data_IF_606976478472
#
_entry.id   IF_606976478472
#
_cell.length_a   1.000
_cell.length_b   1.000
_cell.length_c   1.000
_cell.angle_alpha   90.00
_cell.angle_beta   90.00
_cell.angle_gamma   90.00
#
_symmetry.space_group_name_H-M   'P 1'
#
loop_
_entity.id
_entity.type
_entity.pdbx_description
1 polymer ?
#
# COMPACT_ATOMS: atom_id res chain seq x y z
N UNK A 1 23.30 -1.77 -34.73
CA UNK A 1 23.62 -1.48 -32.81
C UNK A 1 24.25 -2.71 -32.31
N UNK A 2 25.18 -2.74 -31.61
CA UNK A 2 25.05 -3.72 -31.06
C UNK A 2 24.30 -4.47 -29.89
N UNK A 3 23.47 -5.76 -29.80
CA UNK A 3 22.25 -6.24 -29.00
C UNK A 3 23.13 -6.38 -27.66
N UNK A 4 23.34 -5.47 -27.35
CA UNK A 4 23.66 -5.32 -25.60
C UNK A 4 22.89 -5.92 -24.67
N UNK A 5 23.08 -7.31 -24.01
CA UNK A 5 22.01 -8.02 -23.15
C UNK A 5 21.84 -6.19 -21.92
N UNK A 6 20.61 -6.36 -22.26
CA UNK A 6 20.18 -5.08 -21.10
C UNK A 6 19.48 -5.51 -19.86
N UNK A 7 20.21 -5.80 -18.66
CA UNK A 7 19.61 -6.13 -17.59
C UNK A 7 18.60 -5.32 -16.71
N UNK A 8 17.55 -5.19 -16.85
CA UNK A 8 16.81 -4.29 -16.07
C UNK A 8 16.70 -4.48 -15.12
N UNK A 9 17.42 -3.98 -14.05
CA UNK A 9 16.75 -4.36 -12.48
C UNK A 9 15.76 -3.74 -11.90
N UNK A 10 14.56 -4.20 -12.14
CA UNK A 10 13.63 -3.55 -11.80
C UNK A 10 13.57 -4.37 -9.87
N UNK A 11 13.99 -3.03 -9.50
CA UNK A 11 13.72 -3.06 -7.72
C UNK A 11 13.03 -4.02 -7.10
N UNK A 12 12.76 -4.36 -6.37
CA UNK A 12 11.96 -6.22 -5.54
C UNK A 12 10.96 -4.80 -5.36
N UNK A 13 10.82 -4.09 -5.16
CA UNK A 13 9.27 -3.38 -4.39
C UNK A 13 8.79 -3.83 -3.18
N UNK A 14 7.74 -3.15 -2.31
CA UNK A 14 7.04 -3.76 -1.36
C UNK A 14 5.91 -3.99 -1.36
N UNK A 15 6.06 -5.49 -1.76
CA UNK A 15 4.38 -6.29 -1.72
C UNK A 15 4.01 -6.49 -0.57
N UNK A 16 3.27 -6.42 -0.02
CA UNK A 16 1.87 -5.91 0.76
C UNK A 16 0.67 -6.10 0.57
N UNK A 17 -0.35 -6.83 1.29
CA UNK A 17 -1.92 -6.66 1.06
C UNK A 17 -2.53 -5.62 2.24
N UNK A 18 -3.41 -5.02 1.39
CA UNK A 18 -4.52 -3.56 2.13
C UNK A 18 -5.62 -4.62 2.26
N UNK A 19 -6.18 -4.29 3.11
CA UNK A 19 -7.52 -4.50 3.73
C UNK A 19 -8.34 -3.02 3.53
N UNK A 20 -9.11 -3.05 2.36
CA UNK A 20 -10.60 -1.64 2.58
C UNK A 20 -11.78 -1.59 3.14
N UNK A 21 -12.19 -1.29 4.23
CA UNK A 21 -13.39 -1.57 4.35
C UNK A 21 -14.49 -0.48 3.90
N UNK A 22 -15.51 -0.50 3.54
CA UNK A 22 -16.57 0.30 2.88
C UNK A 22 -17.24 0.80 4.12
N UNK A 23 -17.77 2.15 4.15
CA UNK A 23 -18.64 2.50 5.06
C UNK A 23 -19.93 1.97 5.73
N UNK A 24 -20.70 1.61 4.31
CA UNK A 24 -21.61 1.32 4.57
C UNK A 24 -22.06 -0.35 5.28
N UNK A 25 -21.03 -1.20 5.35
CA UNK A 25 -21.20 -2.51 6.01
C UNK A 25 -19.44 -2.39 7.01
N UNK A 26 -19.35 -2.71 7.63
CA UNK A 26 -18.49 -3.08 8.98
C UNK A 26 -17.80 -4.00 8.20
N UNK A 27 -17.60 -4.74 6.96
CA UNK A 27 -16.81 -6.00 7.03
C UNK A 27 -15.70 -5.68 6.28
N UNK A 28 -14.63 -6.12 5.87
CA UNK A 28 -13.79 -5.99 4.92
C UNK A 28 -14.14 -6.31 3.64
N UNK A 29 -14.65 -5.40 2.77
CA UNK A 29 -15.23 -5.82 1.74
C UNK A 29 -14.01 -6.22 0.46
N UNK A 30 -12.54 -5.51 0.63
CA UNK A 30 -11.87 -6.05 -0.56
C UNK A 30 -10.50 -6.18 -0.01
N UNK A 31 -9.60 -7.23 -0.10
CA UNK A 31 -8.34 -7.47 0.54
C UNK A 31 -7.86 -7.52 -0.98
N UNK A 32 -6.74 -6.23 -1.06
CA UNK A 32 -5.88 -6.23 -2.39
C UNK A 32 -4.17 -6.47 -2.08
N UNK A 33 -3.57 -7.38 -2.92
CA UNK A 33 -2.60 -7.35 -3.38
C UNK A 33 -1.62 -5.98 -4.02
N UNK A 34 -0.94 -5.35 -2.89
CA UNK A 34 -0.01 -4.45 -3.78
C UNK A 34 1.38 -3.99 -3.68
N UNK A 35 2.05 -3.57 -5.14
CA UNK A 35 3.72 -4.05 -4.74
C UNK A 35 3.96 -2.10 -5.21
N UNK A 36 4.64 -1.61 -4.18
CA UNK A 36 4.96 -0.24 -4.57
C UNK A 36 6.56 -0.22 -4.47
N UNK A 37 7.18 0.69 -5.78
CA UNK A 37 8.52 1.13 -5.65
C UNK A 37 8.98 2.16 -5.39
N UNK A 38 8.24 3.47 -4.91
CA UNK A 38 8.58 4.54 -4.64
C UNK A 38 7.27 4.63 -3.60
N UNK A 39 7.77 6.04 -2.60
CA UNK A 39 7.05 6.62 -1.52
C UNK A 39 6.02 7.35 -2.88
N UNK A 40 5.98 8.13 -3.62
CA UNK A 40 5.27 8.83 -4.36
C UNK A 40 4.44 8.08 -5.06
N UNK A 41 4.19 6.46 -5.30
CA UNK A 41 3.35 5.58 -5.76
C UNK A 41 2.44 5.06 -4.57
N UNK A 42 3.84 5.40 -3.26
CA UNK A 42 2.80 5.45 -2.10
C UNK A 42 1.58 6.64 -2.19
N UNK A 43 2.02 7.64 -1.67
CA UNK A 43 0.93 8.86 -1.25
C UNK A 43 -0.03 9.17 -3.00
N UNK A 44 0.26 8.73 -4.11
CA UNK A 44 -0.85 8.53 -4.93
C UNK A 44 -1.96 7.27 -4.96
N UNK A 45 -1.44 6.32 -4.02
CA UNK A 45 -1.81 5.34 -3.51
C UNK A 45 -3.05 5.70 -2.62
N UNK A 46 -2.47 6.36 -1.92
CA UNK A 46 -3.49 6.79 -0.55
C UNK A 46 -4.49 7.67 -0.91
N UNK A 47 -4.23 9.14 -1.64
CA UNK A 47 -4.55 10.05 -2.46
C UNK A 47 -6.13 9.22 -2.87
N UNK A 48 -5.57 8.46 -4.43
CA UNK A 48 -6.50 7.52 -4.87
C UNK A 48 -8.24 7.11 -4.41
N UNK A 49 -7.32 6.28 -3.04
CA UNK A 49 -8.29 5.85 -1.93
C UNK A 49 -8.69 6.67 -1.21
N UNK A 50 -8.49 8.05 -1.01
CA UNK A 50 -8.97 8.78 0.08
C UNK A 50 -8.13 8.35 1.69
N UNK A 51 -6.99 7.81 1.38
CA UNK A 51 -6.54 7.15 2.80
C UNK A 51 -5.43 8.01 3.21
N UNK A 52 -5.45 8.34 4.22
CA UNK A 52 -4.50 8.98 4.92
C UNK A 52 -3.37 8.32 5.84
N UNK A 53 -3.20 7.16 5.33
CA UNK A 53 -2.58 5.64 5.71
C UNK A 53 -2.86 4.54 5.85
N UNK A 54 -1.71 3.63 6.11
CA UNK A 54 -1.77 2.55 6.50
C UNK A 54 -1.74 1.88 7.65
N UNK A 55 -2.61 1.07 8.41
CA UNK A 55 -2.48 0.18 9.68
C UNK A 55 -2.64 -0.63 10.00
N UNK A 56 -1.08 -1.26 10.69
CA UNK A 56 -1.27 -2.86 11.10
C UNK A 56 -2.43 -3.59 11.58
N UNK A 57 -2.98 -4.88 10.75
CA UNK A 57 -4.88 -5.16 11.31
C UNK A 57 -4.53 -5.40 12.59
N UNK A 58 -3.43 -6.16 13.35
CA UNK A 58 -3.12 -6.76 14.80
C UNK A 58 -2.34 -5.42 15.31
N UNK A 59 -2.05 -4.03 14.73
CA UNK A 59 -1.47 -2.95 15.38
C UNK A 59 -1.91 -1.82 15.67
N UNK A 60 -1.57 -0.95 16.61
CA UNK A 60 -1.98 0.19 16.67
C UNK A 60 -0.98 1.49 15.69
N UNK A 61 0.06 1.41 15.25
CA UNK A 61 0.66 1.68 14.17
C UNK A 61 0.44 2.07 13.13
N UNK A 62 0.50 3.22 12.80
CA UNK A 62 0.09 3.64 10.91
C UNK A 62 1.21 4.11 10.42
N UNK A 63 1.04 3.95 9.58
CA UNK A 63 2.42 3.99 8.32
C UNK A 63 2.17 5.18 7.64
N UNK A 64 3.16 5.91 7.28
CA UNK A 64 2.49 7.43 6.62
C UNK A 64 4.16 7.37 5.24
N UNK A 65 4.81 6.24 5.32
CA UNK A 65 6.05 6.46 4.85
C UNK A 65 6.16 5.09 4.04
N UNK A 66 6.93 4.49 2.76
CA UNK A 66 7.24 3.16 2.60
C UNK A 66 8.13 2.24 3.08
N UNK A 67 9.16 3.09 3.94
CA UNK A 67 10.10 2.41 4.22
C UNK A 67 9.61 1.64 5.44
N UNK A 68 8.52 2.28 6.24
CA UNK A 68 8.13 1.44 7.76
C UNK A 68 6.97 0.32 7.25
N UNK A 69 7.02 0.20 6.01
CA UNK A 69 6.19 -0.86 5.24
C UNK A 69 6.61 -2.83 5.50
N UNK A 70 6.25 -3.62 6.15
CA UNK A 70 6.89 -5.29 5.41
C UNK A 70 6.17 -5.79 4.39
N UNK A 71 7.23 -6.18 3.42
CA UNK A 71 7.18 -7.02 2.32
C UNK A 71 5.97 -8.22 3.02
N UNK A 72 5.17 -8.60 2.64
CA UNK A 72 3.96 -9.35 2.96
C UNK A 72 3.23 -9.46 3.96
N UNK A 73 3.23 -8.41 4.56
CA UNK A 73 2.71 -7.58 5.55
C UNK A 73 1.17 -7.14 5.03
N UNK A 74 0.09 -7.36 6.34
CA UNK A 74 -1.21 -6.95 5.76
C UNK A 74 -1.69 -5.63 6.30
N UNK A 75 -2.27 -4.72 5.90
CA UNK A 75 -2.23 -3.56 6.08
C UNK A 75 -4.05 -3.15 6.32
N UNK A 76 -4.45 -2.22 6.90
CA UNK A 76 -6.09 -1.50 7.01
C UNK A 76 -5.27 0.08 6.18
N UNK A 77 -6.50 0.21 5.13
CA UNK A 77 -6.23 1.58 5.03
C UNK A 77 -7.17 2.27 5.92
N UNK A 78 -6.54 3.08 6.41
CA UNK A 78 -6.69 4.41 7.27
C UNK A 78 -7.51 5.81 6.39
N UNK A 79 -8.76 5.87 7.05
CA UNK A 79 -9.31 7.60 6.58
C UNK A 79 -9.54 8.12 8.12
N UNK A 80 -10.22 9.75 7.16
CA UNK A 80 -10.28 10.37 8.09
C UNK A 80 -11.58 10.18 8.30
N UNK A 81 -12.41 10.41 9.75
CA UNK A 81 -13.56 10.21 10.04
C UNK A 81 -13.90 11.65 9.38
N UNK A 82 -14.70 11.51 8.43
CA UNK A 82 -15.36 13.43 8.09
C UNK A 82 -15.13 13.34 6.41
N UNK A 83 -16.47 13.54 5.89
CA UNK A 83 -18.09 13.57 6.68
C UNK A 83 -18.97 12.69 6.25
#
# INVERSE_FOLDING_TARGET
MPLGNYTLHLDEGISFKVCLYNESDRLAVHTEDKTLYTEDDFRDFLTRRGLIGLREIDGYRCFSNIDDLRPGAVYQGVRLLGD
#
